data_IF_639740787616
#
_entry.id   IF_639740787616
#
_cell.length_a   1.000
_cell.length_b   1.000
_cell.length_c   1.000
_cell.angle_alpha   90.00
_cell.angle_beta   90.00
_cell.angle_gamma   90.00
#
_symmetry.space_group_name_H-M   'P 1'
#
loop_
_entity.id
_entity.type
_entity.pdbx_description
1 polymer ?
#
# COMPACT_ATOMS: atom_id res chain seq x y z
N UNK A 1 7.91 -22.00 -18.45
CA UNK A 1 8.13 -22.07 -17.37
C UNK A 1 8.46 -20.84 -16.85
N UNK A 2 9.73 -20.87 -17.18
CA UNK A 2 10.90 -19.82 -16.86
C UNK A 2 10.47 -18.21 -17.47
N UNK A 3 10.16 -18.13 -18.83
CA UNK A 3 9.31 -17.10 -19.26
C UNK A 3 8.59 -15.87 -18.55
N UNK A 4 7.37 -17.11 -17.71
CA UNK A 4 6.03 -16.59 -17.26
C UNK A 4 6.66 -15.96 -15.91
N UNK A 5 7.33 -16.98 -14.88
CA UNK A 5 8.16 -16.25 -13.76
C UNK A 5 8.64 -15.64 -13.71
N UNK A 6 10.02 -15.03 -14.98
CA UNK A 6 10.68 -13.99 -16.02
C UNK A 6 9.67 -12.39 -15.69
N UNK A 7 8.66 -13.18 -16.29
CA UNK A 7 7.27 -12.11 -16.53
C UNK A 7 6.96 -11.43 -15.57
N UNK A 8 6.56 -12.41 -14.13
CA UNK A 8 5.65 -12.13 -13.39
C UNK A 8 6.85 -11.36 -12.27
N UNK A 9 7.95 -11.65 -12.05
CA UNK A 9 8.68 -11.51 -11.26
C UNK A 9 9.78 -9.99 -11.70
N UNK A 10 10.85 -9.72 -12.85
CA UNK A 10 11.75 -9.42 -13.50
C UNK A 10 11.06 -7.92 -14.49
N UNK A 11 9.98 -8.54 -15.10
CA UNK A 11 9.68 -7.20 -16.15
C UNK A 11 9.22 -6.11 -15.70
N UNK A 12 9.96 -4.77 -15.94
CA UNK A 12 9.28 -3.78 -15.51
C UNK A 12 8.59 -3.01 -16.71
N UNK A 13 7.40 -2.11 -16.07
CA UNK A 13 6.39 -1.73 -17.04
C UNK A 13 7.02 -0.52 -17.06
N UNK A 14 7.27 0.42 -16.06
CA UNK A 14 7.83 1.72 -16.24
C UNK A 14 9.00 1.93 -15.61
N UNK A 15 9.30 3.03 -15.99
CA UNK A 15 10.98 3.65 -14.95
C UNK A 15 10.85 5.07 -15.70
N UNK A 16 10.67 5.97 -13.98
CA UNK A 16 11.22 7.32 -14.34
C UNK A 16 11.67 7.80 -15.02
N UNK A 17 11.79 8.61 -16.39
CA UNK A 17 12.44 9.39 -16.97
C UNK A 17 11.82 10.85 -16.85
N UNK A 18 12.54 11.98 -16.06
CA UNK A 18 11.86 13.18 -16.41
C UNK A 18 11.70 13.85 -17.93
N UNK A 19 12.47 13.45 -18.59
CA UNK A 19 12.66 13.61 -20.43
C UNK A 19 11.84 12.85 -21.31
N UNK A 20 10.82 11.76 -20.76
CA UNK A 20 10.57 10.90 -21.43
C UNK A 20 9.29 10.82 -22.48
N UNK A 21 8.36 11.61 -20.99
CA UNK A 21 7.05 11.49 -22.06
C UNK A 21 6.34 12.89 -20.98
N UNK A 22 4.58 13.28 -21.62
CA UNK A 22 4.08 14.19 -20.65
C UNK A 22 3.62 13.14 -19.18
N UNK A 23 3.37 12.16 -19.44
CA UNK A 23 2.88 11.56 -17.93
C UNK A 23 3.42 11.04 -17.07
N UNK A 24 4.98 10.96 -17.37
CA UNK A 24 5.98 10.76 -16.40
C UNK A 24 6.05 11.50 -15.25
N UNK A 25 6.20 12.40 -15.61
CA UNK A 25 6.06 13.95 -14.23
C UNK A 25 4.93 13.27 -13.48
N UNK A 26 3.34 13.48 -14.04
CA UNK A 26 1.92 13.15 -13.38
C UNK A 26 1.83 12.02 -12.61
N UNK A 27 2.53 10.91 -13.25
CA UNK A 27 2.67 9.53 -12.43
C UNK A 27 3.52 9.52 -11.34
N UNK A 28 4.71 10.28 -11.66
CA UNK A 28 5.75 10.16 -10.38
C UNK A 28 5.00 11.00 -8.76
N UNK A 29 4.60 12.08 -9.29
CA UNK A 29 3.95 12.97 -8.35
C UNK A 29 2.50 12.45 -7.26
N UNK A 30 2.11 11.92 -8.01
CA UNK A 30 1.00 11.38 -7.64
C UNK A 30 1.24 9.71 -7.03
N UNK A 31 2.10 9.14 -6.82
CA UNK A 31 2.67 7.96 -6.44
C UNK A 31 3.26 8.76 -5.29
N UNK A 32 3.90 9.50 -5.05
CA UNK A 32 4.62 10.44 -3.79
C UNK A 32 3.31 10.70 -2.96
N UNK A 33 2.43 11.39 -3.34
CA UNK A 33 1.41 12.15 -2.70
C UNK A 33 0.51 10.85 -2.16
N UNK A 34 0.14 9.90 -3.22
CA UNK A 34 -0.41 8.59 -2.39
C UNK A 34 0.31 8.10 -1.23
N UNK A 35 1.44 7.93 -1.75
CA UNK A 35 2.55 7.33 -0.60
C UNK A 35 2.54 7.97 0.56
N UNK A 36 2.76 9.21 0.86
CA UNK A 36 2.40 10.21 2.20
C UNK A 36 1.39 9.96 2.83
N UNK A 37 0.13 9.88 2.11
CA UNK A 37 -1.49 9.45 2.60
C UNK A 37 -1.40 8.05 3.54
N UNK A 38 -1.12 7.06 2.89
CA UNK A 38 -0.92 5.89 3.46
C UNK A 38 0.18 6.10 5.00
N UNK A 39 1.38 6.25 4.66
CA UNK A 39 1.91 7.05 5.88
C UNK A 39 1.29 8.01 6.94
N UNK A 40 0.12 8.34 6.55
CA UNK A 40 -0.95 9.12 7.71
C UNK A 40 -1.46 8.12 7.94
N UNK A 41 -2.08 7.37 7.30
CA UNK A 41 -3.32 5.90 7.73
C UNK A 41 -2.73 4.85 8.59
N UNK A 42 -1.41 4.77 8.26
CA UNK A 42 -0.59 3.85 9.65
C UNK A 42 -0.07 5.02 10.56
N UNK A 43 0.18 6.10 10.24
CA UNK A 43 0.27 7.00 11.99
C UNK A 43 -1.22 7.12 12.44
N UNK A 44 -2.20 7.08 12.27
CA UNK A 44 -3.41 7.10 12.52
C UNK A 44 -4.30 5.99 12.98
N UNK A 45 -3.66 4.84 12.82
CA UNK A 45 -3.85 3.37 12.90
C UNK A 45 -2.55 3.36 14.51
N UNK A 46 -1.75 3.54 14.66
CA UNK A 46 -0.49 3.36 15.52
C UNK A 46 -0.86 4.52 16.49
N UNK A 47 -1.06 5.71 16.18
CA UNK A 47 -1.88 6.03 17.22
C UNK A 47 -3.15 5.69 18.11
N UNK A 48 -3.85 5.61 17.37
CA UNK A 48 -5.13 4.29 17.92
C UNK A 48 -4.83 3.48 18.79
N UNK A 49 -4.19 2.65 18.35
CA UNK A 49 -3.33 1.48 19.21
C UNK A 49 -2.20 1.94 20.19
N UNK A 50 -1.77 2.89 19.96
CA UNK A 50 -1.12 3.58 21.48
C UNK A 50 -2.12 4.00 22.39
N UNK A 51 -3.59 4.83 22.10
CA UNK A 51 -4.07 5.34 23.32
C UNK A 51 -5.77 4.44 23.54
N UNK A 52 -5.73 3.15 22.95
CA UNK A 52 -6.53 2.40 23.46
C UNK A 52 -6.18 0.68 23.53
N UNK A 53 -4.85 0.19 23.19
CA UNK A 53 -4.03 -1.06 22.97
C UNK A 53 -5.12 -2.16 22.79
N UNK A 54 -5.84 -2.14 21.65
CA UNK A 54 -6.99 -3.15 22.12
C UNK A 54 -6.28 -4.84 21.37
N UNK A 55 -5.60 -4.71 20.25
CA UNK A 55 -5.42 -5.90 19.60
C UNK A 55 -3.55 -5.78 18.77
N UNK A 56 -2.73 -6.62 18.70
CA UNK A 56 -2.29 -6.87 18.03
C UNK A 56 -1.95 -6.54 16.64
N UNK A 57 -3.15 -7.17 16.11
CA UNK A 57 -3.75 -7.05 14.81
C UNK A 57 -4.26 -5.89 14.22
N UNK A 58 -4.07 -4.39 15.14
CA UNK A 58 -3.93 -2.85 14.64
C UNK A 58 -2.49 -2.80 14.22
N UNK A 59 -1.48 -3.54 14.87
CA UNK A 59 0.16 -3.28 14.43
C UNK A 59 0.32 -4.04 12.81
N UNK A 60 -0.29 -4.98 12.84
CA UNK A 60 -0.42 -5.45 11.60
C UNK A 60 -1.03 -4.73 10.11
N UNK A 61 -2.24 -4.39 10.73
CA UNK A 61 -3.30 -3.39 9.67
C UNK A 61 -2.09 -2.02 9.20
N UNK A 62 -1.59 -1.17 10.48
CA UNK A 62 -0.89 -0.43 10.49
C UNK A 62 0.46 -0.48 9.61
N UNK A 63 0.93 -1.93 9.44
CA UNK A 63 2.06 -2.65 8.81
C UNK A 63 1.75 -2.60 7.13
N UNK A 64 0.48 -3.03 6.77
CA UNK A 64 -0.21 -3.31 5.92
C UNK A 64 -0.41 -2.03 5.22
N UNK A 65 -0.77 -1.04 5.49
CA UNK A 65 -0.51 0.63 4.76
C UNK A 65 1.01 1.01 5.08
N UNK A 66 2.01 1.07 5.97
CA UNK A 66 2.98 1.36 5.36
C UNK A 66 3.74 0.51 4.33
N UNK A 67 3.89 -0.67 4.50
CA UNK A 67 4.11 -1.29 3.38
C UNK A 67 3.23 -1.02 2.10
N UNK A 68 2.21 -0.55 2.25
CA UNK A 68 1.51 -0.28 1.05
C UNK A 68 2.23 1.33 0.23
N UNK A 69 2.20 2.24 1.22
CA UNK A 69 3.02 3.52 1.04
C UNK A 69 3.92 3.74 0.62
N UNK A 70 5.06 2.44 1.14
CA UNK A 70 6.49 1.95 0.64
C UNK A 70 6.27 2.13 -0.54
N UNK A 71 5.60 1.07 -1.01
CA UNK A 71 5.30 0.39 -2.39
C UNK A 71 5.29 1.37 -3.31
N UNK A 72 4.25 2.41 -2.83
CA UNK A 72 3.91 3.53 -3.87
C UNK A 72 5.06 4.18 -4.13
N UNK A 73 5.60 5.22 -3.20
CA UNK A 73 7.48 5.53 -3.07
C UNK A 73 8.40 4.84 -4.05
N UNK A 74 8.44 3.18 -4.42
CA UNK A 74 9.16 3.08 -5.06
C UNK A 74 8.59 2.66 -6.68
N UNK A 75 6.95 3.22 -6.95
CA UNK A 75 6.13 3.30 -7.84
C UNK A 75 6.66 4.52 -8.30
N UNK A 76 6.92 5.23 -7.72
CA UNK A 76 7.01 6.78 -8.22
C UNK A 76 8.56 6.40 -9.23
N UNK A 77 9.36 5.29 -9.41
CA UNK A 77 10.81 5.46 -9.98
C UNK A 77 10.64 4.43 -10.71
N UNK A 78 10.16 3.13 -10.20
CA UNK A 78 10.24 1.61 -10.95
C UNK A 78 9.30 1.23 -10.57
N UNK A 79 8.08 0.77 -11.36
CA UNK A 79 7.06 -0.18 -11.83
C UNK A 79 7.63 -1.68 -12.03
N UNK A 80 7.79 -2.78 -11.24
CA UNK A 80 7.89 -4.02 -11.45
C UNK A 80 6.81 -4.74 -11.41
N UNK A 81 6.78 -6.14 -12.14
CA UNK A 81 5.53 -6.97 -11.60
C UNK A 81 5.04 -7.29 -10.37
N UNK A 82 6.18 -7.48 -9.60
CA UNK A 82 5.81 -7.80 -8.37
C UNK A 82 5.30 -7.19 -7.32
N UNK A 83 5.83 -5.82 -7.76
CA UNK A 83 5.54 -4.56 -7.11
C UNK A 83 3.82 -4.63 -7.70
N UNK A 84 3.42 -4.88 -8.27
CA UNK A 84 1.67 -4.79 -8.46
C UNK A 84 1.26 -6.11 -8.25
N UNK A 85 1.35 -7.20 -7.86
CA UNK A 85 1.27 -8.62 -7.36
C UNK A 85 1.43 -7.95 -5.25
N UNK A 86 2.39 -7.95 -5.05
CA UNK A 86 2.59 -7.38 -3.73
C UNK A 86 1.73 -5.89 -3.15
N UNK A 87 1.36 -5.38 -4.22
CA UNK A 87 0.51 -4.21 -3.62
C UNK A 87 -1.28 -4.25 -3.92
N UNK A 88 -1.41 -5.62 -4.53
CA UNK A 88 -2.30 -6.19 -5.07
C UNK A 88 -2.87 -7.03 -3.13
N UNK A 89 -1.81 -8.00 -3.16
CA UNK A 89 -1.76 -8.82 -1.69
C UNK A 89 -1.80 -7.84 -0.64
N UNK A 90 -1.51 -6.78 -0.45
CA UNK A 90 -1.44 -5.43 0.86
C UNK A 90 -2.88 -5.16 0.92
N UNK A 91 -3.53 -4.93 -0.29
CA UNK A 91 -4.83 -4.21 -0.61
C UNK A 91 -5.67 -5.09 -0.08
N UNK A 92 -5.59 -6.22 -0.24
CA UNK A 92 -6.53 -7.33 -0.18
C UNK A 92 -6.32 -7.82 1.59
N UNK A 93 -5.50 -7.55 2.37
CA UNK A 93 -4.93 -7.65 3.54
C UNK A 93 -5.50 -6.46 4.06
N UNK A 94 -5.52 -5.08 3.55
CA UNK A 94 -6.33 -4.22 4.24
C UNK A 94 -7.80 -3.89 4.40
N UNK A 95 -8.30 -4.64 2.95
CA UNK A 95 -9.28 -4.73 3.17
C UNK A 95 -10.08 -5.61 3.93
N UNK A 96 -9.43 -6.92 4.06
CA UNK A 96 -9.78 -8.20 4.97
C UNK A 96 -9.97 -7.28 6.83
N UNK A 97 -8.23 -7.08 7.11
CA UNK A 97 -7.61 -6.60 8.41
C UNK A 97 -9.17 -5.96 8.69
N UNK A 98 -9.30 -4.66 8.00
CA UNK A 98 -10.93 -3.94 8.08
C UNK A 98 -11.71 -4.63 8.53
N UNK A 99 -12.03 -5.27 7.47
CA UNK A 99 -13.70 -6.02 7.80
C UNK A 99 -13.65 -6.70 9.01
N UNK A 100 -12.48 -6.96 9.26
CA UNK A 100 -12.31 -8.08 10.68
C UNK A 100 -12.03 -7.41 11.63
N UNK A 101 -11.46 -5.99 11.89
CA UNK A 101 -11.53 -4.98 13.11
C UNK A 101 -13.11 -4.36 13.27
N UNK A 102 -13.73 -4.11 12.14
CA UNK A 102 -15.04 -3.64 12.24
C UNK A 102 -16.10 -4.41 12.81
N UNK A 103 -16.17 -5.91 12.48
CA UNK A 103 -17.04 -6.73 12.47
C UNK A 103 -16.96 -7.07 14.21
N UNK A 104 -15.44 -7.75 14.97
CA UNK A 104 -15.52 -7.93 16.01
C UNK A 104 -14.91 -6.93 16.85
N UNK A 105 -14.22 -6.15 16.83
CA UNK A 105 -13.33 -4.50 17.74
C UNK A 105 -14.21 -3.08 17.82
N UNK A 106 -15.16 -3.35 17.05
CA UNK A 106 -15.44 -2.08 16.29
C UNK A 106 -17.11 -1.87 15.91
N UNK A 107 -17.87 -2.80 16.48
CA UNK A 107 -19.36 -2.90 15.97
C UNK A 107 -20.11 -1.44 15.79
N UNK A 108 -19.83 -0.37 16.62
CA UNK A 108 -19.99 0.87 16.78
C UNK A 108 -19.34 1.82 15.37
N UNK A 109 -18.44 1.36 14.92
CA UNK A 109 -18.17 2.19 14.02
C UNK A 109 -18.57 2.00 12.51
N UNK A 110 -19.76 1.92 12.67
CA UNK A 110 -20.53 1.75 10.54
C UNK A 110 -20.52 2.76 10.63
N UNK A 111 -19.25 3.58 10.05
CA UNK A 111 -19.63 4.36 8.82
C UNK A 111 -18.59 4.58 7.80
N UNK A 112 -19.51 4.00 6.89
CA UNK A 112 -19.27 3.85 5.54
C UNK A 112 -18.27 2.73 4.85
#
# INVERSE_FOLDING_TARGET
MRGLIDFLWLHTWWTYDPGSDWYAQPYHWINLVEGCFWFGFTSAVLIRYAKHRHTPLELLYALAFFTFGLSDFRKAYVVHSWLILLKGVNLAAIIYLRWYLIKHHYPQSKTF
#
